data_IF_714045095547
#
_entry.id   IF_714045095547
#
_cell.length_a   1.000
_cell.length_b   1.000
_cell.length_c   1.000
_cell.angle_alpha   90.00
_cell.angle_beta   90.00
_cell.angle_gamma   90.00
#
_symmetry.space_group_name_H-M   'P 1'
#
loop_
_entity.id
_entity.type
_entity.pdbx_description
1 polymer ?
#
# COMPACT_ATOMS: atom_id res chain seq x y z
N UNK A 1 18.06 16.12 -16.24
CA UNK A 1 19.05 16.46 -17.67
C UNK A 1 19.19 17.60 -17.76
N UNK A 2 18.70 18.74 -16.75
CA UNK A 2 19.03 20.36 -16.62
C UNK A 2 20.46 20.61 -16.74
N UNK A 3 21.21 19.68 -15.89
CA UNK A 3 22.70 20.43 -15.16
C UNK A 3 23.89 19.37 -16.37
N UNK A 4 23.80 19.22 -17.48
CA UNK A 4 24.68 17.92 -17.94
C UNK A 4 24.39 18.89 -19.52
N UNK A 5 25.50 19.57 -19.65
CA UNK A 5 25.77 20.43 -21.03
C UNK A 5 26.27 20.25 -21.94
N UNK A 6 27.16 19.08 -21.79
CA UNK A 6 27.90 18.42 -23.22
C UNK A 6 27.60 16.60 -23.52
N UNK A 7 27.07 16.98 -25.21
CA UNK A 7 26.78 15.57 -25.19
C UNK A 7 27.53 14.52 -24.88
N UNK A 8 29.02 14.39 -24.68
CA UNK A 8 29.62 13.22 -24.28
C UNK A 8 29.46 13.22 -22.31
N UNK A 9 28.65 13.92 -22.23
CA UNK A 9 28.70 14.16 -20.32
C UNK A 9 27.19 13.13 -20.21
N UNK A 10 26.51 13.93 -21.18
CA UNK A 10 24.87 13.43 -21.16
C UNK A 10 25.32 11.73 -22.03
N UNK A 11 25.69 11.20 -23.34
CA UNK A 11 26.44 9.87 -23.55
C UNK A 11 27.25 9.09 -22.69
N UNK A 12 27.81 9.77 -21.82
CA UNK A 12 28.63 8.72 -20.63
C UNK A 12 27.65 8.53 -19.06
N UNK A 13 26.89 9.45 -18.72
CA UNK A 13 25.77 9.59 -17.85
C UNK A 13 24.54 8.25 -18.27
N UNK A 14 24.35 8.33 -19.94
CA UNK A 14 23.34 7.79 -20.22
C UNK A 14 23.75 6.22 -20.13
N UNK A 15 25.09 5.66 -20.39
CA UNK A 15 25.81 5.05 -20.43
C UNK A 15 26.32 4.51 -18.44
N UNK A 16 26.28 4.92 -17.91
CA UNK A 16 26.27 4.96 -16.38
C UNK A 16 25.02 4.55 -15.70
N UNK A 17 23.74 4.91 -16.40
CA UNK A 17 22.71 4.85 -15.98
C UNK A 17 21.90 3.31 -16.25
N UNK A 18 22.11 3.35 -17.73
CA UNK A 18 21.93 2.07 -18.58
C UNK A 18 22.77 0.91 -17.77
N UNK A 19 23.91 1.32 -17.60
CA UNK A 19 24.72 -0.06 -16.68
C UNK A 19 24.33 -0.59 -15.26
N UNK A 20 23.56 0.98 -14.55
CA UNK A 20 23.89 0.59 -12.98
C UNK A 20 21.86 0.18 -13.32
N UNK A 21 21.06 0.46 -14.05
CA UNK A 21 20.22 -0.37 -14.71
C UNK A 21 20.08 -1.92 -14.58
N UNK A 22 20.82 -1.74 -15.41
CA UNK A 22 21.15 -3.65 -15.48
C UNK A 22 21.86 -4.24 -14.32
N UNK A 23 22.06 -3.58 -13.72
CA UNK A 23 22.87 -4.27 -12.51
C UNK A 23 21.85 -4.61 -11.16
N UNK A 24 21.02 -3.26 -11.12
CA UNK A 24 19.67 -3.60 -10.78
C UNK A 24 18.29 -4.73 -11.01
N UNK A 25 18.64 -4.48 -12.24
CA UNK A 25 17.66 -5.73 -12.91
C UNK A 25 17.97 -6.75 -12.67
N UNK A 26 19.49 -7.25 -12.37
CA UNK A 26 19.80 -8.40 -12.32
C UNK A 26 19.76 -8.89 -10.76
N UNK A 27 20.04 -7.61 -9.88
CA UNK A 27 20.03 -8.33 -8.30
C UNK A 27 18.53 -8.30 -8.28
N UNK A 28 17.15 -7.12 -8.69
CA UNK A 28 15.85 -7.78 -8.81
C UNK A 28 14.98 -8.67 -9.17
N UNK A 29 15.69 -9.60 -10.33
CA UNK A 29 15.43 -10.95 -10.87
C UNK A 29 16.26 -12.21 -9.52
N UNK A 30 17.13 -11.79 -9.24
CA UNK A 30 17.75 -12.82 -8.19
C UNK A 30 16.87 -12.54 -6.99
N UNK A 31 16.59 -11.95 -6.53
CA UNK A 31 15.16 -11.59 -5.09
C UNK A 31 14.31 -11.92 -5.72
N UNK A 32 13.88 -11.89 -6.59
CA UNK A 32 12.84 -12.71 -7.10
C UNK A 32 12.09 -14.12 -7.01
N UNK A 33 13.37 -15.17 -7.60
CA UNK A 33 14.00 -16.17 -7.98
C UNK A 33 13.96 -16.45 -6.93
N UNK A 34 14.74 -16.36 -5.64
CA UNK A 34 14.58 -16.71 -4.50
C UNK A 34 13.80 -16.64 -3.47
N UNK A 35 12.75 -15.86 -3.76
CA UNK A 35 11.43 -15.52 -3.23
C UNK A 35 10.73 -16.80 -3.87
N UNK A 36 10.25 -17.22 -4.88
CA UNK A 36 9.95 -17.89 -5.21
C UNK A 36 10.25 -19.79 -5.16
N UNK A 37 11.61 -19.59 -5.08
CA UNK A 37 12.43 -21.12 -4.48
C UNK A 37 11.83 -21.06 -2.90
N UNK A 38 12.21 -19.77 -2.13
CA UNK A 38 11.00 -19.84 -0.67
C UNK A 38 9.95 -20.60 -0.57
N UNK A 39 8.94 -20.15 -1.27
CA UNK A 39 7.81 -20.06 -1.45
C UNK A 39 7.42 -21.73 -2.06
N UNK A 40 8.24 -22.41 -2.83
CA UNK A 40 7.97 -23.58 -3.31
C UNK A 40 7.55 -23.54 -4.96
N UNK A 41 7.71 -22.11 -5.58
CA UNK A 41 6.40 -22.12 -6.65
C UNK A 41 7.65 -22.03 -7.73
N UNK A 42 7.35 -22.86 -8.85
CA UNK A 42 8.08 -23.05 -10.23
C UNK A 42 7.94 -21.17 -11.08
N UNK A 43 9.02 -20.75 -11.61
CA UNK A 43 8.98 -19.80 -12.02
C UNK A 43 8.71 -19.63 -13.36
N UNK A 44 7.04 -19.73 -13.76
CA UNK A 44 6.76 -19.61 -15.30
C UNK A 44 6.18 -18.70 -15.62
N UNK A 45 6.26 -17.82 -16.69
CA UNK A 45 5.57 -17.09 -17.47
C UNK A 45 4.25 -16.60 -17.42
N UNK A 46 3.47 -17.30 -16.72
CA UNK A 46 1.73 -17.56 -15.91
C UNK A 46 1.82 -16.83 -14.78
N UNK A 47 3.14 -16.97 -14.02
CA UNK A 47 3.12 -16.81 -12.30
C UNK A 47 3.89 -15.16 -12.73
N UNK A 48 4.62 -14.96 -13.44
CA UNK A 48 5.17 -13.46 -13.77
C UNK A 48 3.71 -12.46 -14.41
N UNK A 49 3.28 -13.07 -15.35
CA UNK A 49 2.08 -12.35 -15.73
C UNK A 49 1.31 -12.26 -14.89
N UNK A 50 0.58 -13.01 -14.17
CA UNK A 50 -0.47 -12.87 -12.75
C UNK A 50 0.51 -11.66 -11.81
N UNK A 51 1.84 -11.79 -11.33
CA UNK A 51 2.40 -10.99 -10.37
C UNK A 51 2.60 -9.24 -11.29
N UNK A 52 2.97 -9.22 -12.46
CA UNK A 52 2.66 -8.25 -12.89
C UNK A 52 1.29 -7.73 -13.22
N UNK A 53 0.08 -8.01 -13.22
CA UNK A 53 -0.98 -8.05 -13.39
C UNK A 53 -1.16 -7.48 -11.68
N UNK A 54 -1.04 -8.12 -11.02
CA UNK A 54 -1.48 -7.59 -9.23
C UNK A 54 -1.15 -6.49 -8.77
N UNK A 55 0.35 -6.38 -9.00
CA UNK A 55 1.09 -5.40 -8.92
C UNK A 55 1.01 -3.84 -9.82
N UNK A 56 -0.02 -4.07 -10.91
CA UNK A 56 -0.32 -3.17 -12.15
C UNK A 56 1.05 -2.93 -12.79
N UNK A 57 1.58 -3.70 -13.00
CA UNK A 57 3.70 -3.49 -13.56
C UNK A 57 3.33 -3.91 -15.38
N UNK A 58 3.26 -2.79 -15.80
CA UNK A 58 3.69 -3.08 -17.32
C UNK A 58 4.49 -4.15 -17.84
N UNK A 59 6.19 -4.16 -17.41
CA UNK A 59 6.74 -5.06 -17.69
C UNK A 59 7.26 -6.41 -16.69
N UNK A 60 8.43 -7.09 -17.06
CA UNK A 60 9.05 -7.69 -15.81
C UNK A 60 9.98 -6.96 -15.13
N UNK A 61 11.05 -6.39 -16.16
CA UNK A 61 11.93 -5.35 -15.93
C UNK A 61 11.58 -4.19 -15.15
N UNK A 62 10.63 -3.88 -14.62
CA UNK A 62 9.99 -2.98 -13.92
C UNK A 62 9.62 -3.39 -12.05
N UNK A 63 9.15 -4.97 -12.30
CA UNK A 63 8.89 -5.06 -11.07
C UNK A 63 10.49 -6.05 -10.32
N UNK A 64 11.35 -6.02 -11.23
CA UNK A 64 12.95 -6.41 -10.57
C UNK A 64 13.47 -5.22 -10.32
N UNK A 65 13.23 -4.06 -10.63
CA UNK A 65 13.82 -2.78 -10.72
C UNK A 65 13.19 -2.37 -9.51
N UNK A 66 11.85 -2.58 -8.90
CA UNK A 66 11.40 -2.15 -8.01
C UNK A 66 11.83 -2.94 -6.24
N UNK A 67 12.23 -4.22 -6.67
CA UNK A 67 12.70 -4.86 -5.81
C UNK A 67 14.13 -4.82 -5.54
N UNK A 68 14.79 -4.79 -6.62
CA UNK A 68 16.54 -4.34 -5.99
C UNK A 68 16.44 -2.97 -5.50
N UNK A 69 15.47 -1.85 -5.56
CA UNK A 69 15.54 -0.47 -4.58
C UNK A 69 14.73 -0.61 -3.38
N UNK A 70 14.54 -1.66 -3.32
CA UNK A 70 13.65 -2.36 -1.91
C UNK A 70 12.11 -1.17 -1.68
N UNK A 71 12.11 -0.85 -3.21
CA UNK A 71 10.45 -0.23 -3.27
C UNK A 71 9.45 -1.52 -3.17
N UNK A 72 9.05 -2.64 -3.39
CA UNK A 72 8.58 -3.65 -3.15
C UNK A 72 9.43 -4.61 -2.43
N UNK A 73 8.22 -5.33 -1.68
CA UNK A 73 8.64 -6.55 -1.10
C UNK A 73 7.23 -7.74 -1.94
N UNK A 74 7.79 -9.00 -1.76
CA UNK A 74 6.51 -9.94 -2.25
C UNK A 74 6.19 -10.51 -1.21
N UNK A 75 5.47 -10.96 -1.18
CA UNK A 75 4.43 -11.80 0.12
C UNK A 75 4.45 -13.46 -0.59
N UNK A 76 4.24 -14.27 0.70
CA UNK A 76 3.50 -15.62 0.01
C UNK A 76 2.24 -15.61 0.44
N UNK A 77 1.28 -14.95 0.32
CA UNK A 77 -0.45 -14.23 0.10
C UNK A 77 -0.61 -14.18 -1.18
N UNK A 78 0.49 -12.97 -2.13
CA UNK A 78 0.64 -12.84 -3.52
C UNK A 78 0.42 -13.76 -3.93
N UNK A 79 1.04 -15.12 -4.00
CA UNK A 79 1.28 -16.30 -4.51
C UNK A 79 0.09 -17.31 -4.12
N UNK A 80 -0.08 -17.13 -3.34
CA UNK A 80 -1.59 -18.03 -2.65
C UNK A 80 -3.00 -17.87 -3.81
N UNK A 81 -3.28 -16.43 -3.93
CA UNK A 81 -4.01 -16.39 -5.16
C UNK A 81 -3.58 -16.58 -6.25
N UNK A 82 -2.45 -16.95 -7.03
CA UNK A 82 -2.10 -17.58 -7.97
C UNK A 82 -2.63 -19.24 -8.11
N UNK A 83 -2.34 -19.84 -6.74
CA UNK A 83 -2.82 -21.52 -6.90
C UNK A 83 -3.89 -21.43 -7.11
N UNK A 84 -5.20 -20.68 -6.38
CA UNK A 84 -6.76 -21.21 -6.22
C UNK A 84 -7.23 -21.56 -7.87
N UNK A 85 -6.59 -21.00 -9.03
CA UNK A 85 -6.62 -21.25 -10.18
C UNK A 85 -6.21 -22.22 -10.88
N UNK A 86 -4.79 -23.04 -10.41
CA UNK A 86 -4.57 -24.25 -10.54
C UNK A 86 -5.39 -25.79 -10.14
N UNK A 87 -6.16 -25.14 -9.10
CA UNK A 87 -6.99 -26.33 -8.88
C UNK A 87 -8.13 -26.86 -9.37
N UNK A 88 -8.58 -25.61 -10.57
CA UNK A 88 -9.90 -25.37 -11.18
C UNK A 88 -9.12 -26.73 -12.87
N UNK A 89 -8.29 -26.92 -12.98
CA UNK A 89 -7.81 -28.04 -14.15
C UNK A 89 -7.80 -29.42 -13.71
N UNK A 90 -7.31 -29.47 -12.66
CA UNK A 90 -6.97 -30.76 -11.83
C UNK A 90 -8.82 -31.36 -11.17
N UNK A 91 -9.61 -30.25 -10.64
CA UNK A 91 -10.43 -30.55 -10.09
C UNK A 91 -11.81 -31.25 -11.41
N UNK A 92 -11.50 -30.75 -12.91
CA UNK A 92 -12.40 -31.17 -13.98
C UNK A 92 -12.08 -32.54 -14.03
N UNK A 93 -11.34 -33.43 -13.50
CA UNK A 93 -10.71 -34.59 -13.48
C UNK A 93 -11.66 -35.35 -13.16
N UNK A 94 -11.87 -35.08 -11.61
CA UNK A 94 -12.66 -35.76 -10.39
C UNK A 94 -13.51 -35.04 -9.98
N UNK A 95 -14.27 -34.77 -10.57
CA UNK A 95 -15.56 -33.97 -10.33
C UNK A 95 -16.71 -35.12 -9.51
N UNK A 96 -16.46 -35.04 -8.26
CA UNK A 96 -17.98 -35.59 -7.40
C UNK A 96 -18.81 -34.90 -8.18
N UNK A 97 -20.36 -35.39 -8.33
CA UNK A 97 -21.19 -35.15 -9.17
C UNK A 97 -22.52 -34.00 -8.21
N UNK A 98 -21.59 -34.50 -6.40
CA UNK A 98 -22.86 -33.58 -5.48
C UNK A 98 -21.91 -32.18 -4.85
N UNK A 99 -21.00 -31.50 -5.70
CA UNK A 99 -20.55 -30.70 -5.32
C UNK A 99 -21.60 -29.29 -5.72
N UNK A 100 -21.92 -28.67 -4.67
CA UNK A 100 -22.91 -27.40 -5.18
C UNK A 100 -21.68 -26.44 -5.91
N UNK A 101 -22.34 -25.96 -6.75
CA UNK A 101 -21.36 -25.15 -7.62
C UNK A 101 -21.68 -24.26 -6.88
N UNK A 102 -21.00 -23.31 -6.01
CA UNK A 102 -21.24 -21.80 -5.34
C UNK A 102 -21.20 -20.94 -6.55
N UNK A 103 -22.22 -20.24 -7.34
CA UNK A 103 -22.54 -19.27 -8.41
C UNK A 103 -21.57 -18.55 -7.72
N UNK A 104 -20.04 -18.01 -8.84
CA UNK A 104 -20.14 -16.50 -8.70
C UNK A 104 -20.90 -16.14 -9.19
N UNK A 105 -21.89 -15.12 -8.71
CA UNK A 105 -21.96 -14.13 -8.65
C UNK A 105 -21.48 -12.88 -9.68
N UNK A 106 -21.59 -12.71 -11.29
CA UNK A 106 -21.18 -12.01 -11.72
C UNK A 106 -21.29 -10.41 -11.63
N UNK A 107 -20.47 -9.83 -11.30
CA UNK A 107 -20.60 -8.30 -10.46
C UNK A 107 -21.09 -7.71 -12.17
N UNK A 108 -21.85 -6.70 -11.24
CA UNK A 108 -22.40 -5.59 -12.92
C UNK A 108 -21.32 -4.67 -12.34
N UNK A 109 -21.02 -4.01 -14.06
CA UNK A 109 -20.05 -3.09 -13.88
C UNK A 109 -20.19 -1.65 -13.42
N UNK A 110 -18.71 -1.49 -13.24
CA UNK A 110 -18.79 0.09 -12.11
C UNK A 110 -19.42 1.18 -12.92
N UNK A 111 -19.88 1.95 -12.87
CA UNK A 111 -20.28 3.37 -13.35
C UNK A 111 -19.58 4.25 -12.99
N UNK A 112 -18.90 4.69 -13.92
CA UNK A 112 -17.69 5.21 -13.99
C UNK A 112 -17.65 7.10 -13.82
N UNK A 113 -19.33 6.95 -14.65
CA UNK A 113 -19.46 8.26 -14.68
C UNK A 113 -19.95 8.95 -13.40
N UNK A 114 -20.11 8.45 -12.49
CA UNK A 114 -20.95 9.18 -11.61
C UNK A 114 -19.72 8.69 -10.28
N UNK A 115 -19.85 9.56 -8.99
CA UNK A 115 -19.20 9.30 -8.20
C UNK A 115 -19.67 8.19 -7.56
N UNK A 116 -18.43 7.10 -7.28
CA UNK A 116 -18.41 6.11 -6.26
C UNK A 116 -18.60 6.47 -4.79
N UNK A 117 -19.77 6.31 -3.77
CA UNK A 117 -19.92 5.95 -2.52
C UNK A 117 -19.07 5.02 -1.94
N UNK A 118 -18.28 5.08 -1.05
CA UNK A 118 -17.72 4.31 -0.29
C UNK A 118 -18.14 4.03 0.98
N UNK A 119 -18.65 2.81 1.52
CA UNK A 119 -19.90 2.17 2.64
C UNK A 119 -18.24 1.21 3.48
N UNK A 120 -17.51 2.31 4.17
CA UNK A 120 -16.48 1.89 5.78
C UNK A 120 -17.55 0.99 6.74
N UNK A 121 -18.71 1.10 6.96
CA UNK A 121 -19.24 0.66 7.42
C UNK A 121 -20.31 -0.27 7.32
N UNK A 122 -20.18 -1.12 6.49
CA UNK A 122 -20.60 -2.34 5.91
C UNK A 122 -19.70 -3.35 6.42
N UNK A 123 -20.63 -4.29 6.62
CA UNK A 123 -19.54 -5.59 6.94
C UNK A 123 -18.98 -6.16 6.43
N UNK A 124 -19.35 -6.04 4.56
CA UNK A 124 -18.44 -6.33 3.38
C UNK A 124 -18.06 -4.69 2.60
N UNK A 125 -17.47 -4.58 2.63
CA UNK A 125 -16.80 -3.16 2.14
C UNK A 125 -17.51 -3.16 0.94
N UNK A 126 -17.73 -2.32 0.06
CA UNK A 126 -17.86 -2.33 -1.21
C UNK A 126 -16.60 -2.28 -2.40
N UNK A 127 -15.79 -1.85 -1.64
CA UNK A 127 -14.10 -1.24 -2.15
C UNK A 127 -13.27 -2.25 -1.53
N UNK A 128 -11.79 -2.26 -2.21
CA UNK A 128 -11.06 -2.67 -1.00
C UNK A 128 -10.23 -1.62 -1.33
N UNK A 129 -9.12 -1.89 0.15
CA UNK A 129 -7.93 -0.80 0.34
C UNK A 129 -6.55 -1.60 -0.59
N UNK A 130 -5.86 -0.63 -1.07
CA UNK A 130 -4.92 -0.80 -1.48
C UNK A 130 -3.49 -1.12 0.10
N UNK A 131 -2.60 -1.77 0.08
CA UNK A 131 -1.63 -1.76 1.15
C UNK A 131 -0.40 -0.42 0.69
N UNK A 132 -0.25 -0.06 -0.62
CA UNK A 132 0.34 0.85 -0.98
C UNK A 132 0.27 2.32 -0.25
N UNK A 133 -0.84 2.81 0.25
CA UNK A 133 -1.35 4.06 1.18
C UNK A 133 -2.39 3.80 2.29
N UNK A 134 -2.80 2.98 2.14
CA UNK A 134 -3.88 2.61 3.46
C UNK A 134 -4.43 3.68 3.83
N UNK A 135 -5.83 4.12 2.89
CA UNK A 135 -6.38 5.35 2.97
C UNK A 135 -6.85 4.77 3.85
N UNK A 136 -7.91 6.24 4.90
CA UNK A 136 -9.20 5.87 5.99
C UNK A 136 -10.32 6.97 5.44
N UNK A 137 -10.72 7.00 5.57
CA UNK A 137 -12.10 8.03 5.90
C UNK A 137 -11.62 9.06 6.02
N UNK A 138 -11.91 10.60 5.25
CA UNK A 138 -11.85 11.31 5.36
C UNK A 138 -10.32 12.05 4.28
N UNK A 139 -9.41 10.86 3.95
CA UNK A 139 -8.50 11.42 3.01
C UNK A 139 -9.00 11.25 1.56
N UNK A 140 -7.96 12.04 1.03
CA UNK A 140 -8.59 12.28 -0.42
C UNK A 140 -7.86 11.26 -1.38
N UNK A 141 -9.17 10.61 -1.74
CA UNK A 141 -9.34 9.41 -2.53
C UNK A 141 -9.94 9.13 -3.60
N UNK A 142 -9.42 8.34 -4.73
CA UNK A 142 -9.54 7.80 -6.42
C UNK A 142 -9.77 6.72 -6.25
N UNK A 143 -10.79 6.02 -6.73
CA UNK A 143 -10.76 4.54 -6.84
C UNK A 143 -10.21 3.85 -8.34
N UNK A 144 -9.94 2.99 -8.62
CA UNK A 144 -9.12 1.78 -9.83
C UNK A 144 -10.09 1.27 -9.86
N UNK A 145 -10.85 1.43 -11.21
CA UNK A 145 -11.73 -0.60 -11.39
C UNK A 145 -10.88 -1.75 -11.75
N UNK A 146 -11.35 -2.87 -10.77
CA UNK A 146 -9.76 -3.86 -11.28
C UNK A 146 -10.52 -4.69 -12.33
N UNK A 147 -9.66 -5.89 -12.93
CA UNK A 147 -10.58 -6.78 -13.94
C UNK A 147 -12.19 -7.50 -13.54
N UNK A 148 -11.75 -7.42 -12.12
CA UNK A 148 -12.95 -8.24 -11.58
C UNK A 148 -14.49 -7.06 -10.98
N UNK A 149 -14.19 -5.80 -11.45
CA UNK A 149 -14.89 -4.91 -11.25
C UNK A 149 -15.24 -4.23 -9.57
N UNK A 150 -13.90 -4.44 -9.05
CA UNK A 150 -14.12 -4.00 -8.03
C UNK A 150 -13.36 -3.19 -8.22
N UNK A 151 -13.72 -2.11 -7.36
CA UNK A 151 -13.05 -0.15 -6.67
C UNK A 151 -12.07 -0.57 -5.75
N UNK A 152 -10.90 -0.45 -6.00
CA UNK A 152 -9.57 -0.88 -5.32
C UNK A 152 -9.21 1.22 -5.14
N UNK A 153 -9.33 1.72 -3.65
CA UNK A 153 -9.07 2.66 -3.45
C UNK A 153 -7.41 3.21 -3.13
N UNK A 154 -7.25 4.65 -3.62
CA UNK A 154 -5.70 5.03 -3.21
C UNK A 154 -5.89 6.37 -2.78
N UNK A 155 -5.16 6.80 -1.69
CA UNK A 155 -4.88 8.13 -1.82
C UNK A 155 -4.46 9.04 -3.51
N UNK A 156 -5.27 10.36 -3.44
CA UNK A 156 -4.57 11.13 -4.90
C UNK A 156 -3.24 11.13 -5.09
N UNK A 157 -3.03 11.58 -4.03
CA UNK A 157 -0.94 11.39 -3.68
C UNK A 157 -0.19 10.52 -4.08
N UNK A 158 -1.02 9.01 -4.25
CA UNK A 158 0.20 7.91 -4.34
C UNK A 158 0.50 7.80 -5.39
N UNK A 159 1.75 7.46 -5.31
CA UNK A 159 2.74 7.28 -6.85
C UNK A 159 2.12 6.35 -7.67
N UNK A 160 1.88 4.92 -6.83
CA UNK A 160 0.79 3.86 -7.86
C UNK A 160 -0.32 4.20 -8.63
N UNK A 161 -0.95 5.01 -7.72
CA UNK A 161 -2.11 6.19 -8.14
C UNK A 161 -1.78 6.91 -9.30
N UNK A 162 -0.61 7.46 -9.28
CA UNK A 162 -0.57 8.47 -10.10
C UNK A 162 0.24 7.95 -11.26
N UNK A 163 0.21 6.53 -11.27
CA UNK A 163 1.02 4.91 -12.80
C UNK A 163 -0.32 5.29 -13.11
N UNK A 164 -1.40 4.36 -12.49
CA UNK A 164 -2.51 3.84 -12.54
C UNK A 164 -3.71 5.46 -13.88
N UNK A 165 -3.53 6.39 -13.04
CA UNK A 165 -3.46 7.50 -13.49
C UNK A 165 -3.36 7.66 -15.31
N UNK A 166 -2.03 8.04 -15.38
CA UNK A 166 -1.05 7.79 -16.69
C UNK A 166 -1.46 6.66 -17.43
N UNK A 167 -1.35 4.89 -16.66
CA UNK A 167 -2.22 4.59 -17.86
C UNK A 167 -3.21 4.14 -18.31
N UNK A 168 -3.98 3.89 -17.48
CA UNK A 168 -5.23 3.24 -17.05
C UNK A 168 -6.53 4.47 -16.97
N UNK A 169 -6.35 5.55 -17.42
CA UNK A 169 -6.95 6.87 -17.13
C UNK A 169 -8.79 6.50 -17.24
N UNK A 170 -9.42 5.87 -18.10
CA UNK A 170 -10.74 4.98 -18.34
C UNK A 170 -11.21 4.30 -17.14
N UNK A 171 -10.34 3.18 -16.57
CA UNK A 171 -10.67 2.81 -15.30
C UNK A 171 -10.88 3.37 -13.81
N UNK A 172 -10.14 4.38 -13.69
CA UNK A 172 -10.70 5.74 -12.87
C UNK A 172 -11.80 5.98 -12.45
N UNK A 173 -12.71 6.39 -11.30
CA UNK A 173 -13.76 6.59 -10.57
C UNK A 173 -13.48 7.45 -9.55
N UNK A 174 -14.19 8.67 -9.86
CA UNK A 174 -14.57 9.61 -8.57
C UNK A 174 -14.94 9.17 -7.65
N UNK A 175 -14.18 9.21 -5.91
CA UNK A 175 -14.70 8.76 -5.29
C UNK A 175 -15.27 9.52 -4.47
N UNK A 176 -16.05 8.99 -3.31
CA UNK A 176 -16.07 9.55 -1.76
C UNK A 176 -16.28 9.00 -0.34
N UNK A 177 -16.30 9.35 0.33
CA UNK A 177 -16.39 8.31 1.92
C UNK A 177 -18.07 8.48 2.06
N UNK A 178 -18.48 7.42 1.99
CA UNK A 178 -19.99 7.19 3.13
C UNK A 178 -19.63 7.31 4.26
N UNK A 179 -20.27 6.64 4.80
CA UNK A 179 -20.90 6.27 6.38
C UNK A 179 -19.26 6.80 7.44
N UNK A 180 -19.40 6.34 8.45
CA UNK A 180 -18.23 6.49 9.44
C UNK A 180 -17.77 4.63 9.75
N UNK A 181 -16.68 4.26 10.35
CA UNK A 181 -16.37 3.27 10.93
C UNK A 181 -15.41 3.19 11.69
N UNK A 182 -15.00 2.70 12.87
CA UNK A 182 -14.36 2.88 14.18
C UNK A 182 -13.20 1.70 14.31
N UNK A 183 -12.34 1.30 12.80
CA UNK A 183 -11.83 -0.47 12.73
C UNK A 183 -10.70 0.30 11.93
N UNK A 184 -10.14 1.59 11.56
CA UNK A 184 -8.93 1.89 11.20
C UNK A 184 -7.45 2.02 11.44
N UNK A 185 -6.59 1.54 10.78
CA UNK A 185 -5.25 1.45 11.69
C UNK A 185 -4.89 2.39 10.86
N UNK A 186 -4.09 3.27 11.71
CA UNK A 186 -3.56 4.52 11.44
C UNK A 186 -2.02 4.84 12.36
N UNK A 187 -0.91 5.08 11.65
CA UNK A 187 0.33 4.42 11.78
C UNK A 187 1.00 6.30 12.58
N UNK A 188 1.40 6.92 13.42
CA UNK A 188 1.89 8.20 13.86
C UNK A 188 3.19 7.89 13.96
N UNK A 189 4.38 8.85 13.00
CA UNK A 189 5.54 9.16 13.80
C UNK A 189 5.89 10.47 14.25
N UNK A 190 6.70 10.66 15.15
CA UNK A 190 6.55 11.28 16.28
C UNK A 190 8.01 11.51 16.61
N UNK A 191 8.62 12.80 16.40
CA UNK A 191 9.98 13.16 16.75
C UNK A 191 9.81 14.04 17.81
N UNK A 192 11.02 14.63 18.61
CA UNK A 192 11.61 15.65 19.59
C UNK A 192 12.48 14.99 20.60
N UNK A 193 12.85 16.39 21.19
CA UNK A 193 13.98 16.37 21.97
C UNK A 193 13.54 15.20 23.36
N UNK A 194 14.34 14.14 23.38
CA UNK A 194 14.50 12.86 24.71
C UNK A 194 14.28 13.91 26.19
N UNK A 195 13.19 13.83 26.90
CA UNK A 195 13.62 13.58 28.18
C UNK A 195 12.59 12.69 29.32
N UNK A 196 12.72 13.02 30.63
CA UNK A 196 12.13 12.72 31.59
C UNK A 196 10.50 12.53 31.23
N UNK A 197 9.57 11.37 31.23
CA UNK A 197 8.13 11.55 31.40
C UNK A 197 7.76 11.74 29.56
N UNK A 198 8.51 11.83 28.88
CA UNK A 198 8.22 11.84 27.62
C UNK A 198 7.37 11.14 26.91
N UNK A 199 7.02 9.71 27.34
CA UNK A 199 6.97 8.65 26.87
C UNK A 199 4.94 8.42 27.51
N UNK A 200 5.33 8.92 28.56
CA UNK A 200 4.25 9.01 29.54
C UNK A 200 3.59 10.37 29.27
N UNK A 201 3.72 11.55 28.85
CA UNK A 201 3.22 12.25 28.21
C UNK A 201 2.63 12.26 26.60
N UNK A 202 3.11 11.53 25.95
CA UNK A 202 2.72 10.98 24.39
C UNK A 202 1.39 10.07 24.61
N UNK A 203 1.43 8.99 25.72
CA UNK A 203 0.55 8.09 25.63
C UNK A 203 -0.43 8.96 26.40
N UNK A 204 -0.15 9.74 27.63
CA UNK A 204 -1.05 10.20 28.13
C UNK A 204 -2.02 11.43 27.21
N UNK A 205 -1.86 11.59 26.15
CA UNK A 205 -2.81 12.58 25.37
C UNK A 205 -3.20 11.61 24.69
N UNK A 206 -2.67 10.62 23.66
CA UNK A 206 -3.46 9.38 22.89
C UNK A 206 -4.93 9.10 23.76
N UNK A 207 -4.67 8.42 24.81
CA UNK A 207 -5.15 7.83 25.55
C UNK A 207 -6.55 8.72 26.78
N UNK A 208 -5.50 9.45 27.33
CA UNK A 208 -6.91 9.92 28.25
C UNK A 208 -7.25 11.21 27.67
N UNK A 209 -6.54 12.14 26.84
CA UNK A 209 -7.15 13.24 26.29
C UNK A 209 -8.28 13.15 25.05
N UNK A 210 -7.84 12.06 24.04
CA UNK A 210 -8.00 11.81 22.96
C UNK A 210 -9.57 10.39 23.17
N UNK A 211 -8.57 9.58 23.68
CA UNK A 211 -9.87 8.21 24.03
C UNK A 211 -9.05 7.35 22.91
N UNK A 212 -8.11 7.47 22.32
CA UNK A 212 -7.94 6.44 21.23
C UNK A 212 -6.77 5.12 21.74
N UNK A 213 -7.67 3.92 21.04
CA UNK A 213 -6.98 2.74 21.25
C UNK A 213 -5.56 2.43 20.70
N UNK A 214 -4.87 2.56 21.14
CA UNK A 214 -3.28 1.97 20.73
C UNK A 214 -3.19 0.35 20.63
N UNK A 215 -2.39 0.16 19.24
CA UNK A 215 -2.68 -1.20 19.16
C UNK A 215 -0.55 -1.74 18.91
N UNK A 216 0.03 -0.71 18.54
CA UNK A 216 1.42 -0.69 18.68
C UNK A 216 1.79 0.25 18.91
N UNK A 217 3.62 0.14 20.07
CA UNK A 217 4.71 1.48 20.32
C UNK A 217 5.72 0.79 20.01
N UNK A 218 6.35 2.02 19.17
CA UNK A 218 7.69 1.44 19.02
C UNK A 218 8.41 3.48 19.39
N UNK A 219 9.33 3.39 20.80
CA UNK A 219 10.06 4.60 21.13
C UNK A 219 11.41 4.11 21.11
N UNK A 220 12.53 4.77 20.42
CA UNK A 220 14.13 4.79 20.39
C UNK A 220 14.43 6.33 20.96
N UNK A 221 15.27 6.65 21.52
CA UNK A 221 16.29 7.23 22.12
C UNK A 221 17.33 7.64 21.88
N UNK A 222 18.44 8.70 21.35
CA UNK A 222 19.62 8.39 20.94
C UNK A 222 19.92 10.07 20.85
N UNK A 223 20.85 10.36 21.40
CA UNK A 223 21.99 11.86 21.68
C UNK A 223 20.97 12.62 21.63
N UNK A 224 19.86 12.44 22.70
CA UNK A 224 18.84 13.88 23.51
C UNK A 224 17.63 13.28 22.15
N UNK A 225 17.46 13.00 21.64
CA UNK A 225 16.14 12.55 20.60
C UNK A 225 15.71 11.42 20.44
N UNK A 226 14.34 11.72 20.73
CA UNK A 226 13.39 10.15 20.30
C UNK A 226 13.10 9.87 19.02
N UNK A 227 12.55 9.26 18.25
CA UNK A 227 11.62 8.84 17.12
C UNK A 227 10.56 7.48 17.95
N UNK A 228 9.61 7.96 17.96
CA UNK A 228 8.12 7.03 18.16
C UNK A 228 7.48 6.88 17.11
N UNK A 229 6.93 5.62 16.92
CA UNK A 229 6.33 5.11 16.28
C UNK A 229 4.84 4.42 16.56
N UNK A 230 3.92 5.17 16.80
CA UNK A 230 2.50 4.54 17.20
C UNK A 230 1.08 4.24 16.08
N UNK A 231 0.66 3.14 16.56
CA UNK A 231 -0.10 2.55 15.52
C UNK A 231 -1.47 2.32 16.44
N UNK A 232 -2.49 3.52 15.97
CA UNK A 232 -4.14 3.55 16.37
C UNK A 232 -4.85 3.06 15.71
N UNK A 233 -5.81 2.72 16.60
CA UNK A 233 -7.27 2.51 15.98
C UNK A 233 -8.00 3.61 15.72
N UNK A 234 -8.55 4.38 14.54
CA UNK A 234 -8.77 5.37 14.42
C UNK A 234 -10.37 5.38 13.63
N UNK A 235 -11.12 6.33 13.77
CA UNK A 235 -12.42 6.14 12.46
C UNK A 235 -12.39 6.98 11.96
N UNK A 236 -11.43 8.00 11.32
CA UNK A 236 -10.74 8.88 10.36
C UNK A 236 -9.64 9.75 10.40
N UNK A 237 -9.49 10.36 9.43
CA UNK A 237 -8.03 10.87 9.33
C UNK A 237 -8.16 12.31 9.84
N UNK A 238 -9.22 13.27 10.55
CA UNK A 238 -9.06 14.26 11.30
C UNK A 238 -9.16 13.81 12.47
N UNK A 239 -9.20 12.61 12.85
CA UNK A 239 -9.02 12.08 14.21
C UNK A 239 -7.02 11.96 14.37
N UNK A 240 -6.72 11.57 13.39
CA UNK A 240 -5.58 11.62 13.23
C UNK A 240 -4.68 12.88 13.42
N UNK A 241 -5.02 13.67 12.62
CA UNK A 241 -4.94 14.90 12.45
C UNK A 241 -5.25 15.88 13.86
N UNK A 242 -5.83 15.42 14.87
CA UNK A 242 -6.50 16.53 15.76
C UNK A 242 -5.22 15.54 17.11
N UNK A 243 -4.88 14.28 17.27
CA UNK A 243 -3.85 13.95 17.64
C UNK A 243 -2.44 14.45 17.56
N UNK A 244 -1.79 14.73 16.30
CA UNK A 244 -0.87 15.47 15.52
C UNK A 244 -0.50 16.46 16.11
N UNK A 245 -2.00 17.23 16.01
CA UNK A 245 -1.76 18.34 16.63
C UNK A 245 -1.52 18.55 18.01
N UNK A 246 -2.49 18.00 18.73
CA UNK A 246 -2.21 17.78 20.47
C UNK A 246 -1.10 17.72 20.92
N UNK A 247 -0.46 16.13 20.04
CA UNK A 247 1.08 16.36 20.69
C UNK A 247 2.08 17.42 20.40
N UNK A 248 1.80 17.92 19.40
CA UNK A 248 2.98 19.06 18.94
C UNK A 248 2.75 20.62 20.30
N UNK A 249 1.07 20.94 20.23
CA UNK A 249 0.88 21.59 20.82
C UNK A 249 0.85 21.53 22.81
N UNK A 250 0.83 20.36 23.17
CA UNK A 250 0.59 20.37 24.71
C UNK A 250 2.39 19.68 25.32
N UNK A 251 2.76 18.86 24.24
CA UNK A 251 4.07 18.18 24.78
C UNK A 251 5.14 18.97 24.67
N UNK A 252 5.73 19.78 25.56
CA UNK A 252 6.92 20.61 24.96
C UNK A 252 8.45 19.57 25.14
N UNK A 253 8.77 19.48 23.60
CA UNK A 253 9.29 18.61 23.33
C UNK A 253 9.53 17.96 21.99
N UNK A 254 7.91 17.26 21.47
CA UNK A 254 7.67 17.02 20.08
C UNK A 254 7.97 18.39 19.10
N UNK A 255 8.42 17.90 17.94
CA UNK A 255 9.04 18.67 17.03
C UNK A 255 8.30 18.53 15.72
N UNK A 256 8.26 17.10 15.96
CA UNK A 256 7.39 16.49 14.51
C UNK A 256 6.15 15.63 14.88
N UNK A 257 5.22 15.63 14.40
CA UNK A 257 3.66 14.49 14.68
C UNK A 257 2.93 14.22 13.46
N UNK A 258 3.14 13.29 12.55
CA UNK A 258 2.93 13.16 10.94
C UNK A 258 1.99 11.87 10.88
N UNK A 259 1.12 11.56 10.55
CA UNK A 259 0.81 9.95 10.07
C UNK A 259 1.94 9.71 8.80
N UNK A 260 2.48 7.98 9.41
CA UNK A 260 3.04 7.38 8.28
C UNK A 260 1.88 6.72 7.02
N UNK A 261 1.90 7.18 5.55
CA UNK A 261 1.05 6.53 4.60
C UNK A 261 1.63 6.17 4.05
#
# INVERSE_FOLDING_TARGET
>A
MQFCNSAKAQNRLRAILRKDRRHLTERGKKLYDEFLEREGVENTPDVMTRLLGNLHLPHKEDLYLMLANDEINLSAKQLKDLNKTRSSLLSKILRNPFSSKKQEERKTPVNRKVIYVLHPDEDKPNYKLDTCCQPIPGDDVLGFVDENEDVVVHKVSCPNAMRLKSSFGSRLVATKWGGVADRFIATISIDGIDRRGILEEITGVISRDIGVNMVGLTINARQEVFHCEITLQVDNSETVENICRSLKEKIKGVKFAKRIS
#
